data_IF_527379318580
#
_entry.id   IF_527379318580
#
_cell.length_a   1.000
_cell.length_b   1.000
_cell.length_c   1.000
_cell.angle_alpha   90.00
_cell.angle_beta   90.00
_cell.angle_gamma   90.00
#
_symmetry.space_group_name_H-M   'P 1'
#
loop_
_entity.id
_entity.type
_entity.pdbx_description
1 polymer ?
#
# COMPACT_ATOMS: atom_id res chain seq x y z
N UNK A 1 -2.82 -11.77 -2.97
CA UNK A 1 -1.79 -10.83 -2.89
C UNK A 1 -1.19 -9.97 -1.84
N UNK A 2 -0.08 -8.73 -1.17
CA UNK A 2 0.39 -8.17 -0.03
C UNK A 2 0.71 -7.11 -0.73
N UNK A 3 0.41 -5.95 -0.05
CA UNK A 3 0.76 -4.99 0.70
C UNK A 3 1.52 -4.31 1.57
N UNK A 4 3.04 -4.18 1.42
CA UNK A 4 3.68 -4.16 2.77
C UNK A 4 3.89 -2.36 2.41
N UNK A 5 3.00 -2.04 3.69
CA UNK A 5 2.91 -0.80 4.14
C UNK A 5 4.29 -0.36 5.12
N UNK A 6 4.52 1.23 4.87
CA UNK A 6 5.43 1.80 5.83
C UNK A 6 4.98 3.09 5.95
N UNK A 7 4.99 3.53 7.13
CA UNK A 7 4.65 4.73 7.36
C UNK A 7 6.18 5.98 7.59
N UNK A 8 5.91 7.00 7.15
CA UNK A 8 6.94 8.06 7.30
C UNK A 8 7.09 9.03 8.93
N UNK A 9 7.82 8.56 10.01
CA UNK A 9 7.86 9.20 10.96
C UNK A 9 8.79 9.89 11.29
N UNK A 10 8.40 11.30 11.27
CA UNK A 10 8.95 12.60 11.47
C UNK A 10 10.59 12.60 12.46
N UNK A 11 10.07 11.66 13.44
CA UNK A 11 10.75 11.66 15.07
C UNK A 11 12.46 10.72 14.32
N UNK A 12 12.61 10.31 13.46
CA UNK A 12 13.56 9.57 13.05
C UNK A 12 14.29 9.73 11.63
N UNK A 13 13.48 10.52 10.77
CA UNK A 13 13.87 11.00 9.63
C UNK A 13 13.82 9.56 8.38
N UNK A 14 13.35 9.13 8.27
CA UNK A 14 12.84 7.56 7.91
C UNK A 14 11.72 7.03 7.53
N UNK A 15 11.40 5.94 6.95
CA UNK A 15 10.23 5.13 6.77
C UNK A 15 10.39 3.76 7.72
N UNK A 16 9.38 3.34 8.93
CA UNK A 16 8.91 2.44 9.47
C UNK A 16 8.12 1.76 9.31
N UNK A 17 8.14 0.45 9.44
CA UNK A 17 6.87 -0.91 8.89
C UNK A 17 5.80 -0.54 9.75
N UNK A 18 4.67 -0.51 8.82
CA UNK A 18 3.49 -0.22 9.54
C UNK A 18 2.62 -1.15 9.37
N UNK A 19 2.53 -1.58 8.23
CA UNK A 19 1.23 -2.85 8.68
C UNK A 19 1.37 -3.55 7.00
N UNK A 20 1.35 -4.95 7.15
CA UNK A 20 1.02 -5.48 5.95
C UNK A 20 -0.29 -5.85 5.47
N UNK A 21 -0.89 -5.63 4.51
CA UNK A 21 -2.07 -5.79 3.60
C UNK A 21 -2.29 -6.64 2.53
N UNK A 22 -3.29 -7.78 3.50
CA UNK A 22 -3.56 -9.00 2.74
C UNK A 22 -4.94 -8.46 1.61
N UNK A 23 -4.70 -8.88 -0.12
CA UNK A 23 -5.31 -7.93 -1.25
C UNK A 23 -5.86 -8.91 -2.31
N UNK A 24 -7.44 -8.64 -2.33
CA UNK A 24 -7.37 -9.78 -3.91
C UNK A 24 -7.30 -8.44 -5.08
N UNK A 25 -6.45 -9.19 -5.62
CA UNK A 25 -7.01 -8.30 -7.29
C UNK A 25 -7.41 -8.54 -8.32
N UNK A 26 -8.32 -7.63 -8.56
CA UNK A 26 -9.17 -8.49 -9.52
C UNK A 26 -8.75 -9.13 -11.19
N UNK A 27 -9.55 -9.70 -11.37
CA UNK A 27 -9.82 -10.18 -12.60
C UNK A 27 -10.25 -9.47 -13.92
N UNK A 28 -9.99 -9.42 -14.62
CA UNK A 28 -7.82 -9.49 -15.02
C UNK A 28 -7.62 -8.49 -13.77
N UNK A 29 -6.27 -8.97 -13.58
CA UNK A 29 -4.98 -8.03 -12.97
C UNK A 29 -4.55 -6.92 -14.34
N UNK A 30 -4.11 -5.67 -13.03
CA UNK A 30 -2.98 -4.63 -13.86
C UNK A 30 -1.48 -5.44 -14.71
N UNK A 31 -1.98 -4.98 -15.76
CA UNK A 31 -0.89 -5.48 -16.53
C UNK A 31 0.28 -4.53 -16.62
N UNK A 32 0.49 -3.74 -16.31
CA UNK A 32 1.74 -2.76 -15.99
C UNK A 32 1.85 -2.40 -14.95
N UNK A 33 3.25 -1.92 -14.56
CA UNK A 33 3.58 -1.24 -13.63
C UNK A 33 2.42 -0.03 -13.13
N UNK A 34 2.43 0.90 -13.75
CA UNK A 34 1.64 2.36 -14.08
C UNK A 34 0.18 1.84 -13.49
N UNK A 35 -0.34 0.61 -14.14
CA UNK A 35 -1.99 0.58 -13.42
C UNK A 35 -1.69 -0.35 -12.07
N UNK A 36 -0.50 -1.15 -11.85
CA UNK A 36 -0.42 -1.62 -10.17
C UNK A 36 -0.29 -0.25 -9.07
N UNK A 37 0.51 0.58 -9.92
CA UNK A 37 0.78 2.00 -8.70
C UNK A 37 -0.65 2.51 -8.33
N UNK A 38 -1.40 3.01 -9.59
CA UNK A 38 -3.01 3.34 -9.25
C UNK A 38 -3.65 2.23 -8.63
N UNK A 39 -3.80 0.99 -8.75
CA UNK A 39 -4.29 0.39 -7.94
C UNK A 39 -4.25 -0.09 -6.25
N UNK A 40 -2.74 -0.06 -6.23
CA UNK A 40 -2.65 0.07 -5.00
C UNK A 40 -2.65 1.68 -4.03
N UNK A 41 -2.43 2.36 -4.52
CA UNK A 41 -2.99 3.80 -3.99
C UNK A 41 -4.58 3.87 -3.78
N UNK A 42 -5.09 3.58 -4.73
CA UNK A 42 -6.91 3.39 -4.93
C UNK A 42 -7.29 2.90 -3.32
N UNK A 43 -6.36 1.32 -3.65
CA UNK A 43 -6.71 0.48 -2.15
C UNK A 43 -6.12 0.49 -1.07
N UNK A 44 -5.37 1.19 -1.03
CA UNK A 44 -4.59 1.81 0.26
C UNK A 44 -5.76 2.87 0.73
N UNK A 45 -6.02 4.03 0.21
CA UNK A 45 -6.82 5.08 0.46
C UNK A 45 -8.01 4.70 0.93
N UNK A 46 -8.87 3.24 0.29
CA UNK A 46 -10.11 2.86 0.87
C UNK A 46 -9.44 1.84 2.14
N UNK A 47 -8.52 0.95 2.48
CA UNK A 47 -8.13 0.62 4.00
C UNK A 47 -7.86 1.22 4.50
N UNK A 48 -7.21 2.77 4.56
CA UNK A 48 -6.70 3.42 5.48
C UNK A 48 -8.10 4.45 5.75
N UNK A 49 -8.90 5.27 5.18
CA UNK A 49 -10.23 5.48 5.48
C UNK A 49 -11.07 4.06 6.16
N UNK A 50 -11.13 3.10 5.81
CA UNK A 50 -11.68 2.33 6.75
C UNK A 50 -11.37 1.73 8.46
N UNK A 51 -9.71 1.82 8.52
CA UNK A 51 -9.49 1.89 9.35
C UNK A 51 -9.22 3.08 10.06
N UNK A 52 -9.61 3.98 9.87
CA UNK A 52 -8.95 5.31 10.33
C UNK A 52 -7.54 5.58 10.37
N UNK A 53 -6.76 5.13 9.51
CA UNK A 53 -5.14 5.40 9.37
C UNK A 53 -4.77 7.29 9.97
N UNK A 54 -3.47 7.82 10.61
CA UNK A 54 -3.25 8.94 10.74
C UNK A 54 -2.90 9.47 9.51
N UNK A 55 -3.48 10.89 9.33
CA UNK A 55 -2.75 11.32 8.30
C UNK A 55 -1.46 11.70 7.95
N UNK A 56 -0.68 11.51 6.59
CA UNK A 56 0.69 11.57 6.63
C UNK A 56 1.29 10.83 5.03
N UNK A 57 2.88 10.52 5.56
CA UNK A 57 3.38 10.07 4.01
C UNK A 57 3.52 8.74 4.58
N UNK A 58 3.25 7.94 3.59
CA UNK A 58 2.98 6.37 3.42
C UNK A 58 4.26 5.55 2.38
N UNK A 59 4.71 4.62 2.14
CA UNK A 59 5.38 3.94 1.05
C UNK A 59 4.40 2.95 1.35
N UNK A 60 5.01 2.16 0.04
CA UNK A 60 4.47 0.39 -0.18
C UNK A 60 5.42 -0.40 -1.04
N UNK A 61 5.37 -1.38 -1.12
CA UNK A 61 5.41 -2.57 -1.95
C UNK A 61 4.27 -3.87 -2.21
N UNK A 62 4.11 -3.80 -3.42
CA UNK A 62 3.29 -4.24 -4.28
C UNK A 62 3.74 -5.79 -4.36
N UNK A 63 2.90 -7.02 -3.60
CA UNK A 63 4.28 -8.03 -3.55
C UNK A 63 3.31 -9.45 -3.80
N UNK A 64 3.66 -10.44 -4.92
CA UNK A 64 3.04 -11.90 -4.91
C UNK A 64 4.04 -12.89 -3.95
N UNK A 65 3.92 -13.17 -2.83
CA UNK A 65 4.38 -14.46 -1.94
C UNK A 65 3.55 -15.39 -1.98
N UNK A 66 4.89 -16.19 -1.98
CA UNK A 66 4.41 -17.77 -1.42
C UNK A 66 3.36 -18.45 -0.45
N UNK A 67 3.06 -19.25 -0.33
CA UNK A 67 1.98 -20.08 0.88
C UNK A 67 2.86 -19.91 2.42
N UNK A 68 4.26 -19.70 2.05
CA UNK A 68 5.39 -19.29 3.24
C UNK A 68 5.72 -18.24 3.99
N UNK A 69 5.09 -17.20 2.51
CA UNK A 69 5.08 -15.54 3.24
C UNK A 69 6.68 -14.72 2.51
N UNK A 70 7.21 -15.61 1.67
CA UNK A 70 8.19 -15.49 0.78
C UNK A 70 8.18 -14.43 -0.57
N UNK A 71 8.66 -13.56 -0.47
CA UNK A 71 8.31 -12.31 -1.70
C UNK A 71 8.85 -13.25 -3.20
N UNK A 72 7.92 -13.91 -3.99
CA UNK A 72 8.08 -14.57 -5.28
C UNK A 72 8.39 -13.07 -6.50
N UNK A 73 7.56 -11.74 -6.68
CA UNK A 73 7.88 -10.49 -7.36
C UNK A 73 7.41 -9.61 -6.58
N UNK A 74 7.78 -8.57 -7.12
CA UNK A 74 7.60 -6.79 -6.59
C UNK A 74 7.22 -6.30 -7.85
N UNK A 75 5.68 -6.46 -7.95
CA UNK A 75 4.90 -5.87 -9.09
C UNK A 75 5.06 -4.26 -9.58
N UNK A 76 5.27 -3.13 -7.68
CA UNK A 76 5.31 -2.20 -7.87
C UNK A 76 5.50 -1.44 -6.22
N UNK A 77 6.21 -0.34 -6.53
CA UNK A 77 6.69 0.23 -5.03
C UNK A 77 6.17 2.17 -5.56
N UNK A 78 5.49 2.43 -4.45
CA UNK A 78 5.30 3.75 -4.57
C UNK A 78 5.59 4.14 -3.01
N UNK A 79 5.39 6.01 -3.01
CA UNK A 79 5.07 6.85 -1.91
C UNK A 79 3.50 7.51 -2.18
N UNK A 80 2.57 6.93 -0.87
CA UNK A 80 1.15 8.18 -1.41
C UNK A 80 1.37 9.12 0.28
N UNK A 81 0.59 10.20 0.10
CA UNK A 81 0.13 11.22 1.11
C UNK A 81 -1.12 10.59 1.05
N UNK A 82 -1.76 10.05 2.37
CA UNK A 82 -2.89 9.79 3.01
C UNK A 82 -3.04 10.87 4.02
N UNK A 83 -5.04 11.89 3.67
CA UNK A 83 -5.30 12.37 4.44
C UNK A 83 -6.46 12.54 4.28
N UNK A 84 -7.37 12.39 5.90
CA UNK A 84 -8.69 12.55 6.06
C UNK A 84 -9.67 13.33 5.42
N UNK A 85 -9.63 13.35 3.91
CA UNK A 85 -10.59 14.39 3.70
C UNK A 85 -11.61 14.66 3.78
N UNK A 86 -12.34 14.55 5.22
CA UNK A 86 -13.99 14.89 5.24
C UNK A 86 -14.44 16.24 4.28
N UNK A 87 -15.14 15.38 3.33
CA UNK A 87 -15.91 16.16 2.44
C UNK A 87 -17.45 16.40 3.36
N UNK A 88 -17.54 17.70 4.44
CA UNK A 88 -18.60 18.20 5.17
C UNK A 88 -19.84 18.46 3.66
#
# INVERSE_FOLDING_TARGET
>A
MWLDVQMWTGLRGNFHPFKDVACEVGDPPPAIAGEWQQWADSYLSAVAQQEAWQPGRYAYSAERRDDDGHILEVLTRGQWEWSTNRAI
#
